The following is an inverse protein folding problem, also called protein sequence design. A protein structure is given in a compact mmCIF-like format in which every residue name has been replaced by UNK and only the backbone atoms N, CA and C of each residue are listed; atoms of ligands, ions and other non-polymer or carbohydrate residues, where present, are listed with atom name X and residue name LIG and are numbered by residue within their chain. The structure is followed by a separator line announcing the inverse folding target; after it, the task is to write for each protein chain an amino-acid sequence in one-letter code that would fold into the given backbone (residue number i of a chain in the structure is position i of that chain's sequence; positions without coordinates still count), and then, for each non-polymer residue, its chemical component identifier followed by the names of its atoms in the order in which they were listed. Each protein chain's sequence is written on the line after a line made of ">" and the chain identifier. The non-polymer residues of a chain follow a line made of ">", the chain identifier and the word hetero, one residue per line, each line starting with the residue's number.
data_IF_525241437993
#
_entry.id   IF_525241437993
#
_cell.length_a   1.000
_cell.length_b   1.000
_cell.length_c   1.000
_cell.angle_alpha   90.00
_cell.angle_beta   90.00
_cell.angle_gamma   90.00
#
_symmetry.space_group_name_H-M   'P 1'
#
loop_
_entity.id
_entity.type
_entity.pdbx_description
1 polymer ?
#
# COMPACT_ATOMS: atom_id res chain seq x y z
N UNK A 1 12.27 13.96 -37.22
CA UNK A 1 12.99 15.35 -36.51
C UNK A 1 12.06 16.17 -35.95
N UNK A 2 11.89 16.25 -34.33
CA UNK A 2 10.72 17.15 -33.83
C UNK A 2 11.28 18.38 -34.19
N UNK A 3 10.21 19.10 -34.50
CA UNK A 3 10.18 20.52 -34.45
C UNK A 3 10.15 21.62 -33.27
N UNK A 4 10.48 22.75 -33.16
CA UNK A 4 10.88 23.39 -32.05
C UNK A 4 9.69 23.78 -31.46
N UNK A 5 8.54 23.69 -32.00
CA UNK A 5 6.87 23.48 -31.33
C UNK A 5 6.74 22.43 -31.26
N UNK A 6 6.81 21.42 -31.37
CA UNK A 6 6.99 20.16 -30.86
C UNK A 6 7.53 20.10 -29.37
N UNK A 7 9.12 20.35 -29.14
CA UNK A 7 9.66 20.67 -28.37
C UNK A 7 8.69 21.36 -27.40
N UNK A 8 8.55 22.82 -27.59
CA UNK A 8 7.82 23.39 -26.67
C UNK A 8 6.44 23.21 -26.11
N UNK A 9 5.40 22.27 -26.99
CA UNK A 9 4.48 21.60 -26.49
C UNK A 9 4.69 20.39 -25.55
N UNK A 10 5.70 19.70 -25.69
CA UNK A 10 6.04 18.78 -25.07
C UNK A 10 6.22 19.46 -23.45
N UNK A 11 7.13 20.26 -23.37
CA UNK A 11 7.52 20.95 -22.26
C UNK A 11 6.09 21.69 -21.13
N UNK A 12 5.67 21.92 -22.19
CA UNK A 12 4.25 23.10 -21.79
C UNK A 12 3.10 21.70 -20.59
N UNK A 13 3.28 20.80 -21.99
CA UNK A 13 2.29 19.21 -21.42
C UNK A 13 2.89 18.91 -19.91
N UNK A 14 4.47 18.30 -20.30
CA UNK A 14 5.62 18.22 -18.82
C UNK A 14 4.89 18.86 -17.69
N UNK A 15 5.02 20.28 -17.75
CA UNK A 15 4.90 21.24 -17.05
C UNK A 15 3.49 21.11 -16.15
N UNK A 16 2.30 21.25 -17.61
CA UNK A 16 0.54 21.02 -16.73
C UNK A 16 1.06 19.65 -15.67
N UNK A 17 1.09 18.73 -16.55
CA UNK A 17 1.07 17.12 -15.62
C UNK A 17 2.00 17.58 -14.27
N UNK A 18 2.78 17.90 -13.72
CA UNK A 18 3.71 18.03 -13.09
C UNK A 18 2.74 19.09 -11.94
N UNK A 19 2.52 19.92 -12.57
CA UNK A 19 1.45 20.47 -11.50
C UNK A 19 0.27 20.13 -10.92
N UNK A 20 0.18 19.30 -11.78
CA UNK A 20 -1.66 18.54 -11.47
C UNK A 20 -1.06 17.54 -10.38
N UNK A 21 -0.05 17.03 -10.26
CA UNK A 21 0.16 15.94 -9.43
C UNK A 21 0.83 16.77 -8.22
N UNK A 22 1.54 17.53 -8.55
CA UNK A 22 1.55 18.46 -6.99
C UNK A 22 0.29 19.12 -6.45
N UNK A 23 -0.33 19.41 -6.98
CA UNK A 23 -1.81 19.93 -6.30
C UNK A 23 -2.57 18.59 -6.06
N UNK A 24 -2.84 17.20 -6.72
CA UNK A 24 -3.43 16.38 -6.32
C UNK A 24 -2.94 15.61 -5.03
N UNK A 25 -1.07 15.79 -4.50
CA UNK A 25 -0.41 15.07 -3.18
C UNK A 25 -0.86 16.06 -2.85
N UNK A 26 -0.76 17.76 -2.86
CA UNK A 26 -0.83 18.89 -1.77
C UNK A 26 -2.67 19.10 -1.17
N UNK A 27 -3.50 17.90 -1.83
CA UNK A 27 -4.84 17.91 -1.26
C UNK A 27 -5.11 16.93 -0.50
N UNK A 28 -4.20 15.86 -0.30
CA UNK A 28 -4.28 15.01 0.47
C UNK A 28 -4.92 15.08 2.01
N UNK A 29 -6.10 14.48 2.37
CA UNK A 29 -6.79 15.12 3.57
C UNK A 29 -5.49 14.15 4.56
N UNK A 30 -4.95 15.46 5.15
CA UNK A 30 -4.40 14.42 6.84
C UNK A 30 -5.01 14.04 8.14
N UNK A 31 -5.99 13.27 7.69
CA UNK A 31 -6.61 12.33 9.31
C UNK A 31 -6.19 12.09 10.20
N UNK A 32 -6.83 11.68 11.03
CA UNK A 32 -6.37 10.74 12.25
C UNK A 32 -5.95 9.12 11.99
N UNK A 33 -6.58 9.05 10.76
CA UNK A 33 -6.54 7.56 10.31
C UNK A 33 -5.14 7.15 10.10
N UNK A 34 -3.85 9.02 9.92
CA UNK A 34 -2.24 8.18 9.45
C UNK A 34 -2.03 8.41 10.80
N UNK A 35 -2.02 8.95 11.91
CA UNK A 35 -1.61 8.51 13.05
C UNK A 35 -2.15 6.73 14.16
N UNK A 36 -3.58 6.76 14.00
CA UNK A 36 -3.55 5.62 14.50
C UNK A 36 -2.82 4.08 13.57
N UNK A 37 -2.72 4.57 11.87
CA UNK A 37 -1.85 3.44 11.29
C UNK A 37 -0.45 3.49 11.76
N UNK A 38 0.23 4.76 12.40
CA UNK A 38 1.48 4.88 12.75
C UNK A 38 1.56 4.18 14.08
N UNK A 39 0.64 4.29 14.89
CA UNK A 39 0.40 3.53 15.95
C UNK A 39 0.10 2.44 16.03
N UNK A 40 -0.01 2.04 15.64
CA UNK A 40 -0.33 0.25 15.33
C UNK A 40 0.54 -0.29 14.45
N UNK A 41 1.44 0.14 13.64
CA UNK A 41 2.50 -0.37 13.18
C UNK A 41 4.13 -0.44 14.31
N UNK A 42 3.84 0.77 14.70
CA UNK A 42 4.97 0.95 15.92
C UNK A 42 4.50 0.00 16.95
N UNK A 43 2.89 -0.08 17.66
CA UNK A 43 2.94 -0.92 18.84
C UNK A 43 3.17 -2.61 18.20
N UNK A 44 2.64 -3.04 16.82
CA UNK A 44 3.00 -4.40 16.66
C UNK A 44 4.14 -4.89 16.03
N UNK A 45 4.63 -4.00 15.52
CA UNK A 45 5.95 -4.09 14.33
C UNK A 45 7.23 -3.95 15.59
N UNK A 46 7.32 -2.89 16.38
CA UNK A 46 8.57 -2.67 16.86
C UNK A 46 8.66 -2.86 18.69
N UNK A 47 6.97 -3.25 19.03
CA UNK A 47 7.21 -3.59 20.68
C UNK A 47 6.84 -5.04 20.57
N UNK A 48 6.35 -5.52 19.64
CA UNK A 48 5.59 -7.19 19.27
C UNK A 48 6.28 -8.18 18.81
N UNK A 49 7.55 -7.54 18.00
CA UNK A 49 8.45 -8.21 16.63
C UNK A 49 6.98 -9.11 16.03
N UNK A 50 6.53 -8.17 15.75
CA UNK A 50 5.66 -8.60 14.49
C UNK A 50 6.21 -8.01 13.05
N UNK A 51 5.76 -8.31 11.75
CA UNK A 51 6.04 -7.72 10.60
C UNK A 51 4.44 -6.93 10.26
N UNK A 52 5.15 -6.10 9.23
CA UNK A 52 4.33 -5.13 8.35
C UNK A 52 4.36 -5.99 7.03
N UNK A 53 3.26 -6.52 6.49
CA UNK A 53 2.67 -7.40 5.50
C UNK A 53 1.91 -6.29 3.99
N UNK A 54 2.64 -5.79 3.28
CA UNK A 54 2.12 -5.10 2.28
C UNK A 54 1.88 -6.40 1.21
N UNK A 55 0.46 -5.58 0.53
CA UNK A 55 -0.14 -6.47 -0.08
C UNK A 55 -1.05 -5.69 -1.43
N UNK A 56 -1.65 -5.83 -2.39
CA UNK A 56 -1.93 -5.60 -3.40
C UNK A 56 -1.42 -5.85 -4.98
N UNK A 57 -3.05 -5.32 -6.07
CA UNK A 57 -2.86 -6.08 -7.04
C UNK A 57 -2.29 -5.39 -8.18
N UNK A 58 -1.86 -6.04 -9.40
CA UNK A 58 -1.09 -4.89 -10.33
C UNK A 58 -0.25 -3.83 -10.22
N UNK A 59 -0.33 -2.85 -10.38
CA UNK A 59 0.39 -1.19 -10.46
C UNK A 59 0.28 -1.10 -8.79
N UNK A 60 -0.92 -1.62 -7.95
CA UNK A 60 -1.16 -1.34 -6.52
C UNK A 60 -0.25 -2.32 -5.62
N UNK A 61 -0.10 -3.56 -6.58
CA UNK A 61 0.94 -4.46 -5.29
C UNK A 61 2.71 -4.21 -5.97
N UNK A 62 2.64 -3.29 -7.09
CA UNK A 62 4.19 -3.09 -7.57
C UNK A 62 4.63 -1.75 -6.38
N UNK A 63 3.41 -0.76 -5.82
CA UNK A 63 3.93 -0.05 -5.01
C UNK A 63 3.46 -0.53 -3.78
N UNK A 64 2.82 -1.51 -3.22
CA UNK A 64 3.08 -2.21 -1.67
C UNK A 64 4.50 -2.85 -1.67
N UNK A 65 5.23 -3.21 -2.48
CA UNK A 65 6.53 -4.03 -2.94
C UNK A 65 7.57 -3.09 -2.63
N UNK A 66 7.48 -1.61 -3.16
CA UNK A 66 7.84 -0.67 -2.88
C UNK A 66 8.15 -0.14 -1.36
N UNK A 67 6.44 0.09 -0.65
CA UNK A 67 6.51 -0.05 0.66
C UNK A 67 7.04 -1.06 1.24
N UNK A 68 6.87 -2.11 1.35
CA UNK A 68 8.05 -2.99 1.99
C UNK A 68 9.14 -3.05 1.77
N UNK A 69 9.99 -2.77 0.92
CA UNK A 69 11.15 -2.60 0.61
C UNK A 69 11.92 -1.32 1.25
N UNK A 70 11.03 -0.25 1.54
CA UNK A 70 11.27 1.49 2.06
C UNK A 70 11.27 1.31 3.01
N UNK A 71 10.30 0.62 3.18
CA UNK A 71 10.21 -0.06 5.51
C UNK A 71 11.22 -0.75 5.80
N UNK A 72 11.77 -1.69 5.07
CA UNK A 72 12.68 -2.53 5.75
C UNK A 72 14.27 -1.59 5.25
N UNK A 73 14.62 -0.78 4.64
CA UNK A 73 15.38 0.07 4.43
C UNK A 73 15.90 0.85 5.76
N UNK A 74 14.43 1.20 6.09
CA UNK A 74 14.43 1.98 7.16
C UNK A 74 14.41 1.70 8.43
N UNK A 75 14.59 0.17 9.00
CA UNK A 75 14.72 -0.11 10.23
C UNK A 75 13.23 -1.16 10.83
N UNK A 76 12.30 -0.76 9.83
CA UNK A 76 10.78 -1.72 10.11
C UNK A 76 10.81 -2.43 9.17
N UNK A 77 10.62 -3.93 9.95
CA UNK A 77 10.44 -5.20 9.40
C UNK A 77 9.27 -5.41 8.45
N UNK A 78 9.32 -5.50 6.53
CA UNK A 78 8.12 -5.30 6.32
C UNK A 78 8.36 -6.74 5.25
N UNK A 79 6.98 -7.00 4.25
CA UNK A 79 7.45 -8.53 3.80
C UNK A 79 5.96 -7.66 2.75
N UNK A 80 6.44 -8.03 1.10
CA UNK A 80 5.47 -8.30 0.27
C UNK A 80 4.68 -9.49 -0.07
N UNK A 81 3.39 -9.86 0.12
CA UNK A 81 2.54 -10.58 0.00
C UNK A 81 1.40 -10.67 -0.91
N UNK A 82 1.98 -11.06 -2.00
CA UNK A 82 0.66 -11.39 -3.19
C UNK A 82 -0.50 -12.02 -2.78
N UNK A 83 -1.29 -11.15 -3.49
CA UNK A 83 -2.93 -11.88 -2.98
C UNK A 83 -3.25 -13.12 -3.67
N UNK A 84 -2.60 -13.13 -4.37
CA UNK A 84 -3.37 -14.90 -5.38
C UNK A 84 -2.31 -15.86 -5.05
N UNK A 85 -1.12 -15.50 -4.34
CA UNK A 85 -0.04 -16.28 -3.65
C UNK A 85 -0.44 -16.98 -2.34
N UNK A 86 -1.23 -15.78 -2.00
CA UNK A 86 -1.81 -15.85 -0.64
C UNK A 86 -2.39 -17.42 -0.35
N UNK A 87 -3.68 -17.62 -1.40
CA UNK A 87 -4.33 -18.75 -1.52
C UNK A 87 -3.63 -20.32 -1.66
N UNK A 88 -2.47 -19.97 -2.27
CA UNK A 88 -1.54 -21.47 -2.67
C UNK A 88 -0.14 -21.44 -2.09
N UNK A 89 -0.73 -21.06 -0.73
CA UNK A 89 0.61 -21.08 0.54
C UNK A 89 1.22 -20.20 1.61
N UNK A 90 1.33 -19.16 0.63
CA UNK A 90 2.32 -17.81 1.28
C UNK A 90 1.48 -17.53 2.41
N UNK A 91 0.39 -17.48 2.30
CA UNK A 91 -0.72 -16.87 3.98
C UNK A 91 0.27 -17.23 5.18
N UNK A 92 0.76 -18.43 4.76
CA UNK A 92 1.53 -19.31 6.29
C UNK A 92 2.63 -18.01 6.66
N UNK A 93 2.78 -17.36 6.15
CA UNK A 93 3.95 -16.44 6.43
C UNK A 93 3.30 -15.26 7.37
N UNK A 94 2.08 -15.12 7.74
CA UNK A 94 1.19 -14.03 8.48
C UNK A 94 1.40 -15.27 9.58
N UNK A 95 1.61 -13.79 10.73
CA UNK A 95 1.89 -13.79 12.62
C UNK A 95 0.59 -12.83 13.13
N UNK A 96 0.12 -13.12 14.37
CA UNK A 96 -0.85 -12.90 15.19
C UNK A 96 -0.38 -11.29 15.17
N UNK A 97 0.76 -11.03 15.83
CA UNK A 97 0.56 -9.95 15.99
C UNK A 97 1.72 -9.08 14.57
N UNK A 98 1.32 -9.20 13.54
CA UNK A 98 1.50 -8.39 12.10
C UNK A 98 0.56 -7.73 11.83
N UNK A 99 1.18 -6.41 11.16
CA UNK A 99 0.07 -5.96 10.48
C UNK A 99 -0.30 -5.78 8.65
N UNK A 100 -1.19 -6.00 8.22
CA UNK A 100 -1.28 -5.89 7.13
C UNK A 100 -1.89 -4.54 6.25
N UNK A 101 -1.00 -3.90 5.28
CA UNK A 101 -1.27 -3.04 4.60
C UNK A 101 -1.61 -3.31 3.17
N UNK A 102 -3.03 -2.90 2.99
CA UNK A 102 -3.23 -3.17 1.79
C UNK A 102 -3.91 -2.37 0.84
N UNK A 103 -3.09 -2.04 -0.41
CA UNK A 103 -3.58 -1.34 -1.60
C UNK A 103 -4.09 -1.52 -2.52
N UNK A 104 -5.61 -0.99 -2.77
CA UNK A 104 -7.26 -1.35 -3.89
C UNK A 104 -7.58 0.19 -3.97
N UNK A 105 -7.33 0.40 -5.15
CA UNK A 105 -7.86 1.79 -5.52
C UNK A 105 -9.65 1.51 -5.45
N UNK A 106 -9.83 0.66 -6.13
CA UNK A 106 -11.68 0.46 -5.74
C UNK A 106 -12.09 0.10 -4.14
N UNK A 107 -10.79 -0.41 -3.45
CA UNK A 107 -11.69 -1.17 -2.29
C UNK A 107 -12.11 -2.75 -2.89
N UNK A 108 -12.43 -2.66 -3.70
CA UNK A 108 -13.32 -3.87 -4.29
C UNK A 108 -12.73 -5.15 -4.93
N UNK A 109 -11.03 -4.95 -5.12
CA UNK A 109 -10.17 -6.19 -5.74
C UNK A 109 -11.03 -6.97 -4.93
N UNK A 110 -11.28 -8.85 -6.20
CA UNK A 110 -11.62 -9.87 -5.43
C UNK A 110 -10.82 -10.51 -4.74
N UNK A 111 -9.11 -10.67 -4.93
CA UNK A 111 -8.39 -10.97 -4.70
C UNK A 111 -7.86 -10.16 -3.26
N UNK A 112 -7.83 -9.53 -2.68
CA UNK A 112 -7.50 -8.19 -1.65
C UNK A 112 -9.01 -8.64 -0.97
N UNK A 113 -9.82 -9.15 -1.02
CA UNK A 113 -10.57 -9.10 -0.26
C UNK A 113 -10.80 -10.43 -0.06
N UNK A 114 -10.66 -11.74 -0.53
CA UNK A 114 -9.98 -13.10 -0.33
C UNK A 114 -8.91 -13.30 0.62
N UNK A 115 -8.25 -12.38 0.51
CA UNK A 115 -6.65 -12.39 1.43
C UNK A 115 -6.74 -11.41 2.51
N UNK A 116 -8.07 -10.86 2.74
CA UNK A 116 -8.75 -9.89 4.45
C UNK A 116 -9.92 -11.88 5.02
N UNK A 117 -10.12 -11.93 4.35
CA UNK A 117 -11.14 -13.08 4.74
C UNK A 117 -9.97 -14.23 5.21
N UNK A 118 -9.25 -14.96 4.69
CA UNK A 118 -8.26 -15.90 4.60
C UNK A 118 -7.17 -15.60 5.69
N UNK A 119 -6.93 -14.41 5.64
CA UNK A 119 -5.75 -13.89 7.05
C UNK A 119 -6.34 -13.51 8.39
N UNK A 120 -7.81 -13.31 8.76
CA UNK A 120 -9.01 -12.82 9.18
C UNK A 120 -9.20 -14.56 10.10
N UNK A 121 -9.41 -15.63 9.78
CA UNK A 121 -9.90 -17.05 9.77
C UNK A 121 -8.27 -17.18 10.34
N UNK A 122 -7.22 -17.43 9.67
CA UNK A 122 -6.04 -17.70 10.38
C UNK A 122 -5.51 -16.98 11.36
N UNK A 123 -5.77 -15.68 11.26
CA UNK A 123 -4.83 -15.21 12.69
C UNK A 123 -6.04 -13.98 13.29
N UNK A 124 -7.21 -14.21 14.07
CA UNK A 124 -8.38 -13.48 14.17
C UNK A 124 -8.07 -12.67 15.45
N UNK A 125 -8.43 -11.21 14.54
CA UNK A 125 -8.02 -9.57 15.07
C UNK A 125 -7.36 -9.27 14.27
N UNK A 126 -6.16 -9.97 13.47
CA UNK A 126 -5.50 -9.07 12.34
C UNK A 126 -5.47 -8.12 12.22
N UNK A 127 -4.52 -6.95 12.42
CA UNK A 127 -5.04 -5.91 12.46
C UNK A 127 -4.88 -5.06 10.66
N UNK A 128 -5.82 -4.99 9.83
CA UNK A 128 -5.89 -3.96 8.81
C UNK A 128 -5.60 -2.45 8.51
N UNK A 129 -4.82 -2.15 7.71
CA UNK A 129 -5.02 -0.60 7.40
C UNK A 129 -4.98 -0.81 5.97
N UNK A 130 -5.79 -0.04 5.27
CA UNK A 130 -6.48 -0.36 4.09
C UNK A 130 -5.74 1.41 3.07
N UNK A 131 -4.68 1.37 2.11
CA UNK A 131 -5.00 2.23 1.25
C UNK A 131 -5.92 2.48 0.12
N UNK A 132 -6.76 2.92 -0.02
CA UNK A 132 -7.72 3.23 -1.56
C UNK A 132 -8.60 4.52 -2.03
N UNK A 133 -8.43 4.65 -3.12
CA UNK A 133 -9.27 5.80 -3.63
C UNK A 133 -10.92 6.23 -3.46
N UNK A 134 -11.29 4.85 -3.02
CA UNK A 134 -12.63 4.75 -2.43
C UNK A 134 -12.83 4.90 -1.06
N UNK A 135 -13.59 5.57 -0.94
CA UNK A 135 -14.39 5.67 0.71
C UNK A 135 -15.86 5.16 1.14
N UNK A 136 -16.54 4.67 0.14
CA UNK A 136 -17.80 4.55 0.12
C UNK A 136 -18.05 2.58 0.06
#
# INVERSE_FOLDING_TARGET
>A
MTTENDTLYIKERMRSILEAEARAVASIPVGDGYARAVELIVDRVHRRNGKLVTSGMGKAGQIAMNIATTFCSTGTPAVFLHPAEAQHGDLGILRADDVLLLLSNSGKTREILELVELASVLNPGIPVIVITGDDK
#
